data_IF_327368832000
#
_entry.id   IF_327368832000
#
_cell.length_a   1.000
_cell.length_b   1.000
_cell.length_c   1.000
_cell.angle_alpha   90.00
_cell.angle_beta   90.00
_cell.angle_gamma   90.00
#
_symmetry.space_group_name_H-M   'P 1'
#
loop_
_entity.id
_entity.type
_entity.pdbx_description
1 polymer ?
#
# COMPACT_ATOMS: atom_id res chain seq x y z
N UNK A 1 26.58 -9.68 -7.87
CA UNK A 1 25.04 -9.24 -8.25
C UNK A 1 24.35 -8.21 -7.65
N UNK A 2 24.20 -7.26 -7.40
CA UNK A 2 23.13 -6.46 -6.71
C UNK A 2 22.87 -5.15 -6.93
N UNK A 3 21.09 -5.70 -7.47
CA UNK A 3 20.06 -4.27 -8.02
C UNK A 3 19.23 -3.99 -6.95
N UNK A 4 20.03 -2.48 -6.41
CA UNK A 4 19.46 -2.31 -5.56
C UNK A 4 18.34 -1.38 -6.48
N UNK A 5 16.99 -1.57 -6.65
CA UNK A 5 16.03 -0.65 -7.47
C UNK A 5 15.91 0.58 -6.51
N UNK A 6 16.68 1.38 -7.27
CA UNK A 6 16.21 3.16 -6.43
C UNK A 6 14.88 3.42 -6.76
N UNK A 7 14.23 3.66 -5.74
CA UNK A 7 12.44 4.24 -6.06
C UNK A 7 12.27 5.58 -6.66
N UNK A 8 13.59 6.45 -7.27
CA UNK A 8 13.16 7.18 -7.96
C UNK A 8 12.67 7.15 -9.28
N UNK A 9 12.58 5.78 -9.87
CA UNK A 9 11.48 5.87 -11.29
C UNK A 9 10.25 6.20 -11.25
N UNK A 10 9.44 6.02 -10.17
CA UNK A 10 8.22 6.22 -10.10
C UNK A 10 7.62 7.33 -9.42
N UNK A 11 8.19 8.58 -10.04
CA UNK A 11 7.96 9.94 -9.46
C UNK A 11 8.14 10.70 -10.28
N UNK A 12 8.48 10.57 -11.50
CA UNK A 12 8.73 11.43 -12.73
C UNK A 12 8.41 11.17 -13.85
N UNK A 13 7.15 11.06 -14.37
CA UNK A 13 7.26 11.25 -15.92
C UNK A 13 5.70 12.25 -16.42
N UNK A 14 6.39 13.59 -16.34
CA UNK A 14 5.62 14.46 -16.46
C UNK A 14 4.98 14.62 -18.06
N UNK A 15 3.55 15.13 -18.32
CA UNK A 15 3.20 15.10 -19.59
C UNK A 15 3.39 15.98 -20.69
N UNK A 16 4.40 17.11 -20.28
CA UNK A 16 4.59 18.47 -21.06
C UNK A 16 5.32 17.97 -21.85
N UNK A 17 4.80 18.04 -23.27
CA UNK A 17 6.48 18.36 -24.23
C UNK A 17 7.03 19.32 -24.53
N UNK A 18 8.42 18.71 -24.63
CA UNK A 18 9.43 19.81 -24.95
C UNK A 18 10.34 20.96 -23.85
N UNK A 19 10.79 19.95 -22.96
CA UNK A 19 12.04 20.10 -22.28
C UNK A 19 12.71 18.95 -21.96
N UNK A 20 14.19 18.87 -22.58
CA UNK A 20 15.01 17.85 -22.64
C UNK A 20 15.28 16.46 -21.77
N UNK A 21 14.81 15.63 -22.41
CA UNK A 21 15.24 14.13 -21.39
C UNK A 21 15.22 12.69 -22.75
N UNK A 22 16.18 11.72 -22.47
CA UNK A 22 16.54 10.79 -23.16
C UNK A 22 14.99 10.08 -23.84
N UNK A 23 14.64 10.20 -24.82
CA UNK A 23 13.98 9.04 -25.89
C UNK A 23 13.84 7.81 -25.76
N UNK A 24 12.77 6.85 -25.59
CA UNK A 24 13.11 5.13 -25.63
C UNK A 24 12.29 5.45 -27.38
N UNK A 25 13.16 5.04 -28.68
CA UNK A 25 12.66 4.70 -30.06
C UNK A 25 12.08 3.49 -29.54
N UNK A 26 10.88 3.18 -29.30
CA UNK A 26 10.41 1.56 -29.19
C UNK A 26 10.07 1.01 -31.36
N UNK A 27 11.38 0.87 -31.93
CA UNK A 27 11.28 0.31 -32.92
C UNK A 27 11.45 -1.60 -32.76
N UNK A 28 10.91 -1.93 -33.85
CA UNK A 28 10.70 -3.90 -33.91
C UNK A 28 12.15 -4.45 -33.29
N UNK A 29 11.87 -5.44 -32.91
CA UNK A 29 12.89 -6.59 -33.17
C UNK A 29 14.64 -6.41 -32.99
N UNK A 30 14.83 -6.64 -31.21
CA UNK A 30 16.15 -7.28 -31.38
C UNK A 30 17.21 -6.70 -30.23
N UNK A 31 17.16 -6.99 -29.19
CA UNK A 31 18.35 -6.84 -27.77
C UNK A 31 19.30 -6.58 -28.02
N UNK A 32 19.99 -5.81 -28.15
CA UNK A 32 21.49 -5.31 -27.87
C UNK A 32 21.35 -4.52 -26.60
N UNK A 33 22.38 -4.89 -25.58
CA UNK A 33 22.91 -3.88 -24.19
C UNK A 33 23.80 -3.57 -25.17
N UNK A 34 24.09 -1.94 -24.45
CA UNK A 34 25.21 -1.35 -25.03
C UNK A 34 25.26 0.36 -24.54
N UNK A 35 26.14 -0.01 -23.04
CA UNK A 35 26.36 1.35 -21.83
C UNK A 35 27.68 1.87 -22.67
N UNK A 36 27.25 3.48 -23.04
CA UNK A 36 28.50 4.34 -23.00
C UNK A 36 28.22 5.42 -21.85
N UNK A 37 29.35 5.17 -21.13
CA UNK A 37 30.05 6.67 -20.82
C UNK A 37 30.05 7.65 -21.21
N UNK A 38 29.62 9.18 -20.76
CA UNK A 38 30.73 10.34 -21.16
C UNK A 38 31.22 11.03 -20.58
N UNK A 39 32.05 11.13 -19.71
CA UNK A 39 32.61 12.12 -18.79
C UNK A 39 33.03 13.27 -19.56
N UNK A 40 32.70 14.28 -18.82
CA UNK A 40 33.96 15.58 -18.73
C UNK A 40 34.46 16.13 -17.13
N UNK A 41 35.66 15.99 -16.79
CA UNK A 41 35.78 17.45 -16.50
C UNK A 41 36.38 17.76 -15.20
N UNK A 42 37.33 17.24 -14.88
CA UNK A 42 38.06 17.42 -12.76
C UNK A 42 37.43 18.90 -12.65
N UNK A 43 37.48 18.75 -11.36
CA UNK A 43 38.08 19.52 -10.46
C UNK A 43 38.80 19.16 -9.21
N UNK A 44 39.67 19.23 -8.81
CA UNK A 44 40.73 18.24 -7.60
C UNK A 44 40.13 19.97 -6.54
N UNK A 45 40.13 19.72 -5.63
CA UNK A 45 40.45 19.79 -3.71
C UNK A 45 40.04 19.26 -2.99
N UNK A 46 41.67 18.48 -2.29
CA UNK A 46 41.64 17.56 -1.85
C UNK A 46 42.05 18.09 0.29
N UNK A 47 41.24 17.97 0.57
CA UNK A 47 42.32 18.35 2.43
C UNK A 47 41.39 17.09 2.90
N UNK A 48 42.55 16.85 3.73
CA UNK A 48 42.54 15.49 4.77
C UNK A 48 42.65 15.95 6.18
N UNK A 49 42.51 14.73 6.96
CA UNK A 49 42.96 14.65 8.44
C UNK A 49 41.31 14.95 9.24
N UNK A 50 41.04 14.15 10.08
CA UNK A 50 41.39 12.34 11.01
C UNK A 50 41.37 13.30 12.19
N UNK A 51 40.31 12.97 12.90
CA UNK A 51 40.39 12.14 14.69
C UNK A 51 39.29 11.88 15.12
N UNK A 52 39.59 10.84 15.94
CA UNK A 52 39.27 9.74 16.75
C UNK A 52 38.22 10.60 17.85
N UNK A 53 36.82 10.09 18.26
CA UNK A 53 37.20 8.97 19.70
C UNK A 53 35.72 8.88 19.97
N UNK A 54 36.14 6.94 20.52
CA UNK A 54 35.37 6.36 21.20
C UNK A 54 35.31 6.95 22.92
N UNK A 55 34.56 6.23 23.21
CA UNK A 55 34.45 5.74 24.67
C UNK A 55 33.14 5.82 25.54
N UNK A 56 32.25 4.90 26.02
CA UNK A 56 31.83 4.56 27.04
C UNK A 56 30.65 5.38 27.74
N UNK A 57 29.72 4.84 28.41
CA UNK A 57 29.53 4.14 29.43
C UNK A 57 28.39 3.08 29.77
N UNK A 58 28.66 2.13 29.77
CA UNK A 58 27.51 0.79 30.51
C UNK A 58 27.21 1.17 31.81
N UNK A 59 25.39 0.64 32.04
CA UNK A 59 24.78 0.39 33.11
C UNK A 59 23.72 0.11 33.52
N UNK A 60 22.58 -0.43 34.06
CA UNK A 60 22.28 -1.84 33.91
C UNK A 60 20.66 -2.26 34.34
N UNK A 61 20.53 -3.24 33.99
CA UNK A 61 19.33 -4.07 35.00
C UNK A 61 19.35 -3.73 36.01
N UNK A 62 17.98 -4.37 36.57
CA UNK A 62 17.88 -5.58 37.41
C UNK A 62 16.29 -6.10 37.24
N UNK A 63 16.19 -6.96 37.39
CA UNK A 63 14.94 -7.57 37.30
C UNK A 63 14.55 -8.07 38.74
N UNK A 64 13.43 -9.00 38.96
CA UNK A 64 12.87 -9.53 39.79
C UNK A 64 11.22 -9.31 40.46
N UNK A 65 9.96 -10.30 40.53
CA UNK A 65 10.05 -11.47 40.52
C UNK A 65 9.05 -12.42 40.29
N UNK A 66 8.44 -13.53 39.83
CA UNK A 66 7.51 -14.55 40.76
C UNK A 66 6.36 -14.75 40.08
N UNK A 67 6.46 -16.21 39.54
CA UNK A 67 5.11 -16.85 38.93
C UNK A 67 4.01 -17.44 40.12
N UNK A 68 3.14 -17.75 40.07
CA UNK A 68 2.15 -19.08 40.19
C UNK A 68 0.63 -18.52 39.98
N UNK A 69 0.29 -19.24 39.26
CA UNK A 69 -0.69 -20.12 38.92
C UNK A 69 -2.00 -20.89 39.90
N UNK A 70 -3.40 -20.62 39.63
CA UNK A 70 -4.79 -21.30 40.26
C UNK A 70 -5.02 -21.65 39.12
N UNK A 71 -6.09 -23.08 38.93
CA UNK A 71 -6.58 -23.71 37.97
C UNK A 71 -7.88 -23.50 38.06
N UNK A 72 -9.09 -23.32 37.10
CA UNK A 72 -10.15 -23.88 37.07
C UNK A 72 -10.37 -24.86 35.90
N UNK A 73 -10.66 -26.20 36.41
CA UNK A 73 -10.81 -27.08 35.33
C UNK A 73 -12.96 -27.07 35.00
N UNK A 74 -12.96 -27.66 33.75
CA UNK A 74 -14.21 -27.63 33.12
C UNK A 74 -14.21 -28.26 32.22
N UNK A 75 -14.51 -29.44 32.06
CA UNK A 75 -15.18 -30.72 31.35
C UNK A 75 -15.13 -31.01 29.96
N UNK A 76 -14.81 -31.66 29.35
CA UNK A 76 -14.21 -32.34 28.06
C UNK A 76 -15.59 -32.47 27.61
N UNK A 77 -16.05 -32.42 26.14
CA UNK A 77 -17.28 -32.95 25.68
C UNK A 77 -16.86 -33.01 24.28
N UNK A 78 -16.30 -34.19 23.99
CA UNK A 78 -15.96 -34.45 22.33
C UNK A 78 -17.22 -34.38 21.55
N UNK A 79 -17.10 -33.94 20.11
CA UNK A 79 -17.36 -34.52 19.27
C UNK A 79 -17.27 -33.73 18.01
N UNK A 80 -17.26 -34.06 16.63
CA UNK A 80 -17.44 -33.11 15.45
C UNK A 80 -16.26 -32.90 14.33
N UNK A 81 -15.06 -33.47 14.40
CA UNK A 81 -14.44 -33.22 12.97
C UNK A 81 -15.25 -33.67 12.02
N UNK A 82 -15.95 -32.29 11.99
CA UNK A 82 -16.48 -31.70 10.48
C UNK A 82 -15.22 -30.91 9.15
N UNK A 83 -15.24 -31.87 7.98
CA UNK A 83 -14.09 -31.56 7.50
C UNK A 83 -15.07 -30.40 6.27
N UNK A 84 -13.84 -29.28 7.12
CA UNK A 84 -14.67 -27.77 7.25
C UNK A 84 -14.58 -26.97 5.73
N UNK A 85 -15.00 -27.74 4.51
CA UNK A 85 -14.96 -27.30 3.07
C UNK A 85 -16.45 -26.44 3.19
N UNK A 86 -16.61 -25.71 4.30
CA UNK A 86 -17.98 -25.05 4.05
C UNK A 86 -17.36 -23.38 3.27
N UNK A 87 -17.32 -22.70 2.52
CA UNK A 87 -17.07 -21.97 1.90
C UNK A 87 -16.82 -20.61 3.07
N UNK A 88 -15.72 -20.10 3.57
CA UNK A 88 -15.37 -19.22 4.45
C UNK A 88 -16.12 -17.93 3.76
N UNK A 89 -17.26 -17.55 4.21
CA UNK A 89 -18.25 -16.01 4.09
C UNK A 89 -17.69 -15.08 5.49
N UNK A 90 -17.10 -14.06 4.78
CA UNK A 90 -17.14 -13.41 5.56
C UNK A 90 -18.53 -12.06 5.49
N UNK A 91 -18.70 -12.07 6.59
CA UNK A 91 -19.70 -11.06 6.48
C UNK A 91 -19.24 -9.22 6.06
N UNK A 92 -17.89 -9.16 6.44
CA UNK A 92 -17.65 -7.78 5.90
C UNK A 92 -16.98 -8.05 4.50
N UNK A 93 -16.52 -6.91 3.99
CA UNK A 93 -15.86 -6.79 2.46
C UNK A 93 -14.67 -5.64 2.28
N UNK A 94 -13.74 -6.14 1.72
CA UNK A 94 -12.59 -5.21 1.07
C UNK A 94 -13.09 -4.67 -0.26
N UNK A 95 -13.20 -3.30 -0.57
CA UNK A 95 -13.43 -2.84 -2.26
C UNK A 95 -12.33 -1.91 -2.32
N UNK A 96 -12.17 -2.15 -3.79
CA UNK A 96 -11.21 -0.84 -3.83
C UNK A 96 -11.61 -0.45 -5.54
N UNK A 97 -11.78 0.74 -4.97
CA UNK A 97 -12.74 1.25 -6.65
C UNK A 97 -11.60 2.69 -7.27
N UNK A 98 -11.36 2.11 -8.42
CA UNK A 98 -10.69 3.40 -9.37
C UNK A 98 -11.33 3.73 -10.16
N UNK A 99 -10.58 5.27 -10.98
CA UNK A 99 -10.93 5.78 -11.77
C UNK A 99 -10.97 5.26 -13.05
N UNK A 100 -11.19 5.28 -14.41
CA UNK A 100 -11.42 4.06 -15.57
C UNK A 100 -10.78 4.25 -16.50
N UNK A 101 -10.18 6.15 -16.33
CA UNK A 101 -9.14 6.95 -17.19
C UNK A 101 -7.43 6.69 -17.25
N UNK A 102 -7.55 5.54 -15.77
CA UNK A 102 -6.01 5.68 -15.52
C UNK A 102 -5.07 4.34 -15.69
N UNK A 103 -4.02 4.88 -16.23
CA UNK A 103 -3.13 4.07 -17.01
C UNK A 103 -3.02 2.44 -16.05
N UNK A 104 -2.78 1.40 -16.49
CA UNK A 104 -2.25 0.28 -15.77
C UNK A 104 -1.70 0.18 -14.59
N UNK A 105 -0.28 1.00 -15.13
CA UNK A 105 0.30 0.77 -13.90
C UNK A 105 0.32 2.09 -12.75
N UNK A 106 -0.28 2.98 -13.20
CA UNK A 106 -1.16 3.67 -11.97
C UNK A 106 -1.97 3.39 -11.26
N UNK A 107 -2.81 2.09 -11.73
CA UNK A 107 -4.10 1.38 -10.77
C UNK A 107 -3.32 0.42 -10.31
N UNK A 108 -2.67 0.08 -10.59
CA UNK A 108 -1.63 -0.86 -9.28
C UNK A 108 -1.06 -0.16 -8.20
N UNK A 109 -0.27 1.08 -8.69
CA UNK A 109 0.42 1.66 -7.65
C UNK A 109 -0.83 2.74 -6.56
N UNK A 110 -2.05 3.03 -7.14
CA UNK A 110 -2.80 3.22 -6.45
C UNK A 110 -3.63 2.45 -5.28
N UNK A 111 -4.06 1.04 -6.20
CA UNK A 111 -4.10 0.21 -5.36
C UNK A 111 -3.43 -0.45 -3.95
N UNK A 112 -2.14 -0.55 -3.90
CA UNK A 112 -1.15 -0.50 -3.52
C UNK A 112 -0.82 0.48 -1.66
N UNK A 113 -1.21 1.50 -2.47
CA UNK A 113 -1.42 2.77 -1.55
C UNK A 113 -2.59 2.91 -0.54
N UNK A 114 -3.72 2.34 -1.35
CA UNK A 114 -5.05 2.72 -0.75
C UNK A 114 -5.29 1.40 0.07
N UNK A 115 -4.88 0.14 -0.63
CA UNK A 115 -5.41 -0.82 0.61
C UNK A 115 -4.09 -1.22 2.23
N UNK A 116 -3.33 -0.52 2.07
CA UNK A 116 -2.12 -0.03 3.05
C UNK A 116 -2.83 0.50 4.59
N UNK A 117 -3.73 1.90 4.20
CA UNK A 117 -4.00 1.96 5.26
C UNK A 117 -5.37 1.40 6.18
N UNK A 118 -5.44 0.07 5.24
CA UNK A 118 -6.72 -0.51 5.76
C UNK A 118 -6.05 -1.18 7.08
N UNK A 119 -4.81 -2.17 6.68
CA UNK A 119 -4.61 -2.66 7.85
C UNK A 119 -4.71 -2.08 9.60
N UNK A 120 -3.98 -1.08 9.29
CA UNK A 120 -3.50 -0.17 10.47
C UNK A 120 -5.13 0.16 11.02
N UNK A 121 -5.91 0.67 10.49
CA UNK A 121 -7.12 0.84 10.65
C UNK A 121 -8.23 0.10 11.45
N UNK A 122 -8.27 -1.49 10.36
CA UNK A 122 -8.92 -2.15 11.37
C UNK A 122 -7.96 -3.46 10.95
N UNK A 123 -7.18 -3.86 11.98
CA UNK A 123 -6.03 -4.96 12.47
C UNK A 123 -6.44 -6.41 12.17
N UNK A 124 -8.03 -6.41 12.55
CA UNK A 124 -9.12 -7.78 11.92
C UNK A 124 -9.29 -8.06 10.72
N UNK A 125 -8.51 -7.09 9.20
CA UNK A 125 -8.66 -7.63 8.32
C UNK A 125 -6.96 -8.32 7.61
N UNK A 126 -5.79 -8.26 8.73
CA UNK A 126 -5.01 -8.73 8.48
C UNK A 126 -4.94 -10.26 9.30
N UNK A 127 -4.25 -11.55 8.29
CA UNK A 127 -4.11 -12.93 9.13
C UNK A 127 -3.22 -12.99 9.91
N UNK A 128 -2.74 -13.70 9.75
CA UNK A 128 -1.89 -14.76 10.49
C UNK A 128 -0.32 -14.27 9.54
N UNK A 129 1.27 -14.56 10.32
CA UNK A 129 2.46 -15.00 9.11
C UNK A 129 2.09 -16.12 8.34
N UNK A 130 3.01 -15.63 7.16
CA UNK A 130 2.89 -17.36 6.16
C UNK A 130 3.82 -17.87 6.76
N UNK A 131 3.87 -18.99 6.72
CA UNK A 131 4.96 -19.89 6.69
C UNK A 131 5.34 -21.17 5.75
N UNK A 132 6.57 -21.21 5.35
CA UNK A 132 6.66 -21.93 3.91
C UNK A 132 7.26 -23.58 4.44
N UNK A 133 6.80 -24.19 3.80
CA UNK A 133 7.22 -25.59 4.32
C UNK A 133 8.70 -25.97 4.66
N UNK A 134 9.69 -25.09 4.52
CA UNK A 134 10.74 -24.76 5.34
C UNK A 134 10.85 -24.24 6.54
N UNK A 135 9.63 -23.67 7.25
CA UNK A 135 9.83 -22.82 8.34
C UNK A 135 10.19 -21.64 8.42
N UNK A 136 10.72 -20.98 7.19
CA UNK A 136 10.46 -19.36 6.53
C UNK A 136 9.25 -18.65 7.13
N UNK A 137 9.32 -17.98 8.22
CA UNK A 137 8.31 -16.60 7.84
C UNK A 137 7.82 -15.49 7.28
N UNK A 138 7.34 -15.67 6.48
CA UNK A 138 6.59 -14.56 6.07
C UNK A 138 5.74 -13.14 6.26
N UNK A 139 5.86 -12.16 5.81
CA UNK A 139 4.98 -10.74 6.44
C UNK A 139 3.11 -11.45 6.68
N UNK A 140 2.05 -11.49 7.10
CA UNK A 140 0.89 -11.38 6.86
C UNK A 140 0.45 -10.32 5.89
N UNK A 141 -0.71 -11.17 5.14
CA UNK A 141 -1.58 -10.45 4.29
C UNK A 141 -2.94 -10.06 4.91
N UNK A 142 -4.06 -9.30 3.69
CA UNK A 142 -5.28 -10.05 3.87
C UNK A 142 -5.72 -11.12 4.08
N UNK A 143 -6.84 -11.26 4.89
CA UNK A 143 -7.47 -12.70 5.65
C UNK A 143 -8.82 -13.16 4.54
N UNK A 144 -9.14 -11.67 3.80
CA UNK A 144 -9.94 -12.17 3.36
C UNK A 144 -9.89 -11.52 1.74
N UNK A 145 -10.57 -11.55 0.46
CA UNK A 145 -10.61 -11.31 -0.46
C UNK A 145 -11.02 -9.70 -0.61
N UNK A 146 -9.62 -9.09 -1.49
CA UNK A 146 -9.56 -7.28 -1.95
C UNK A 146 -10.16 -7.80 -3.02
N UNK A 147 -11.32 -6.85 -3.42
CA UNK A 147 -12.54 -6.88 -4.72
C UNK A 147 -12.38 -5.47 -5.33
N UNK A 148 -11.68 -5.66 -6.64
CA UNK A 148 -11.23 -3.87 -7.36
C UNK A 148 -12.50 -4.04 -8.27
N UNK A 149 -12.68 -2.87 -8.33
CA UNK A 149 -14.23 -1.75 -9.62
C UNK A 149 -13.23 -0.70 -9.59
N UNK A 150 -14.03 -0.67 -11.13
CA UNK A 150 -13.83 0.79 -11.94
C UNK A 150 -15.09 1.52 -12.36
N UNK A 151 -15.09 2.83 -12.29
CA UNK A 151 -15.70 3.35 -12.76
C UNK A 151 -15.27 5.09 -13.39
N UNK A 152 -16.35 5.69 -13.62
CA UNK A 152 -16.00 6.86 -13.74
C UNK A 152 -16.01 8.03 -12.53
N UNK A 153 -15.55 9.29 -12.97
CA UNK A 153 -14.91 10.26 -11.90
C UNK A 153 -15.92 10.59 -10.81
N UNK A 154 -17.06 10.59 -11.44
CA UNK A 154 -18.52 10.69 -10.52
C UNK A 154 -18.83 9.55 -10.17
N UNK A 155 -18.49 8.22 -10.20
CA UNK A 155 -19.36 7.29 -9.56
C UNK A 155 -17.90 7.46 -8.91
N UNK A 156 -16.65 7.95 -9.08
CA UNK A 156 -15.61 7.32 -7.66
C UNK A 156 -16.19 8.36 -6.78
N UNK A 157 -16.60 9.42 -6.88
CA UNK A 157 -16.66 10.72 -6.04
C UNK A 157 -18.24 10.74 -5.33
N UNK A 158 -19.07 10.29 -5.91
CA UNK A 158 -20.49 9.33 -5.59
C UNK A 158 -20.14 7.68 -4.18
N UNK A 159 -19.65 7.22 -4.88
CA UNK A 159 -18.86 6.12 -3.49
C UNK A 159 -18.14 7.15 -2.51
N UNK A 160 -17.08 7.75 -2.55
CA UNK A 160 -16.40 8.51 -1.37
C UNK A 160 -17.79 9.29 -0.59
N UNK A 161 -18.72 9.78 -0.99
CA UNK A 161 -19.46 10.63 -0.36
C UNK A 161 -20.70 9.37 -0.03
N UNK A 162 -20.95 8.71 -0.07
CA UNK A 162 -21.98 7.50 0.48
C UNK A 162 -20.88 6.61 1.55
N UNK A 163 -19.77 6.66 1.08
CA UNK A 163 -18.52 5.94 2.47
C UNK A 163 -18.80 6.67 3.98
N UNK A 164 -18.62 8.10 3.39
CA UNK A 164 -18.31 8.95 4.58
C UNK A 164 -19.80 9.36 5.13
N UNK A 165 -21.25 9.15 4.00
CA UNK A 165 -22.34 9.04 4.83
C UNK A 165 -22.80 7.94 5.56
N UNK A 166 -22.04 6.88 5.56
CA UNK A 166 -21.97 6.07 6.26
C UNK A 166 -20.92 5.64 7.00
N UNK A 167 -20.13 6.10 7.52
CA UNK A 167 -18.97 6.29 8.42
C UNK A 167 -18.20 5.01 8.08
N UNK A 168 -18.15 4.74 7.19
CA UNK A 168 -17.44 3.35 6.57
C UNK A 168 -15.57 3.80 6.54
N UNK A 169 -15.14 3.24 7.27
CA UNK A 169 -13.09 3.11 6.96
C UNK A 169 -13.08 3.43 5.53
N UNK A 170 -12.13 4.30 5.18
CA UNK A 170 -12.16 4.82 4.09
C UNK A 170 -10.84 5.20 3.35
N UNK A 171 -9.69 4.71 2.53
CA UNK A 171 -9.15 5.37 2.27
C UNK A 171 -8.78 6.02 0.84
N UNK A 172 -8.33 6.84 0.48
CA UNK A 172 -8.33 7.97 -0.30
C UNK A 172 -7.17 8.16 -1.71
N UNK A 173 -6.79 8.28 -3.07
CA UNK A 173 -5.92 9.07 -3.45
C UNK A 173 -6.42 9.84 -4.32
N UNK A 174 -5.79 11.14 -3.94
CA UNK A 174 -6.05 12.02 -5.39
C UNK A 174 -5.22 12.40 -6.50
N UNK A 175 -5.74 12.69 -7.69
CA UNK A 175 -4.61 13.04 -8.99
C UNK A 175 -3.48 13.46 -8.39
N UNK A 176 -3.77 14.57 -7.33
CA UNK A 176 -2.29 15.55 -7.13
C UNK A 176 -1.21 14.63 -6.11
N UNK A 177 -1.23 13.83 -5.79
CA UNK A 177 -0.43 12.60 -4.85
C UNK A 177 0.21 12.18 -6.19
N UNK A 178 0.06 12.00 -7.24
CA UNK A 178 0.97 11.61 -8.63
C UNK A 178 1.97 12.96 -8.83
N UNK A 179 2.47 14.24 -8.25
CA UNK A 179 2.92 14.75 -8.00
C UNK A 179 3.98 15.27 -7.06
N UNK A 180 3.60 14.86 -6.23
CA UNK A 180 4.37 14.92 -4.67
C UNK A 180 5.24 13.96 -4.59
N UNK A 181 5.84 13.87 -3.89
CA UNK A 181 7.37 12.71 -3.77
C UNK A 181 7.58 12.11 -1.76
N UNK A 182 6.51 12.45 -1.05
CA UNK A 182 6.13 11.98 -0.15
C UNK A 182 5.49 11.95 0.76
N UNK A 183 5.00 11.32 1.93
CA UNK A 183 3.73 11.44 2.78
C UNK A 183 3.06 12.81 3.52
N UNK A 184 4.32 13.46 4.28
CA UNK A 184 3.45 14.95 4.29
C UNK A 184 3.11 15.83 3.71
N UNK A 185 3.78 15.94 2.44
CA UNK A 185 3.81 16.35 0.90
C UNK A 185 1.94 16.03 0.43
N UNK A 186 1.88 14.32 0.21
CA UNK A 186 0.57 13.85 0.10
C UNK A 186 -0.67 14.39 1.01
N UNK A 187 -0.35 14.52 2.36
CA UNK A 187 -1.17 14.82 3.42
C UNK A 187 -1.48 16.25 2.87
N UNK A 188 -0.50 17.23 2.83
CA UNK A 188 -0.90 18.66 2.54
C UNK A 188 -1.42 18.80 1.29
N UNK A 189 -1.27 18.11 0.28
CA UNK A 189 -2.09 18.40 -0.81
C UNK A 189 -3.44 18.15 -0.63
N UNK A 190 -3.99 16.81 0.04
CA UNK A 190 -4.97 16.74 0.38
C UNK A 190 -6.14 17.40 1.23
N UNK A 191 -5.28 18.14 2.76
CA UNK A 191 -5.84 19.31 3.12
C UNK A 191 -6.02 20.32 2.56
N UNK A 192 -5.62 20.87 1.57
CA UNK A 192 -6.01 21.74 1.10
C UNK A 192 -6.75 22.31 0.40
N UNK A 193 -7.34 20.75 -0.18
CA UNK A 193 -8.86 20.82 -0.70
C UNK A 193 -10.23 20.22 -0.23
N UNK A 194 -11.16 21.37 -0.32
CA UNK A 194 -12.38 21.06 0.33
C UNK A 194 -12.82 19.48 -0.02
N UNK A 195 -13.43 18.84 0.62
CA UNK A 195 -14.12 17.37 0.56
C UNK A 195 -14.52 17.36 -0.75
N UNK A 196 -15.64 18.19 -1.42
CA UNK A 196 -16.76 18.79 -2.49
C UNK A 196 -15.42 18.37 -4.26
N UNK A 197 -14.19 19.01 -3.62
CA UNK A 197 -13.16 19.63 -4.30
C UNK A 197 -12.19 18.43 -4.87
N UNK A 198 -12.20 17.60 -3.97
CA UNK A 198 -11.12 16.35 -4.18
C UNK A 198 -11.29 15.64 -5.76
N UNK A 199 -10.30 15.69 -6.44
CA UNK A 199 -9.96 15.20 -8.01
C UNK A 199 -9.65 13.55 -7.43
N UNK A 200 -10.57 12.97 -6.97
CA UNK A 200 -10.33 11.57 -6.32
C UNK A 200 -10.32 10.52 -7.71
N UNK A 201 -9.01 9.83 -7.58
CA UNK A 201 -8.35 8.77 -8.58
C UNK A 201 -8.71 7.19 -8.05
N UNK A 202 -8.61 7.20 -6.86
CA UNK A 202 -9.42 5.71 -6.01
C UNK A 202 -9.72 6.17 -4.46
N UNK A 203 -10.78 4.89 -4.16
CA UNK A 203 -11.13 4.89 -3.00
C UNK A 203 -10.64 3.24 -2.63
N UNK A 204 -10.57 3.14 -1.30
CA UNK A 204 -10.70 1.76 -0.77
C UNK A 204 -11.57 1.69 0.53
N UNK A 205 -12.65 0.92 0.44
CA UNK A 205 -13.63 0.78 1.41
C UNK A 205 -13.59 -0.41 2.09
N UNK A 206 -14.06 -0.55 3.81
CA UNK A 206 -14.07 -1.46 4.21
C UNK A 206 -15.49 -1.83 5.57
N UNK A 207 -16.17 -2.73 5.50
CA UNK A 207 -17.05 -2.71 6.56
C UNK A 207 -18.09 -3.65 5.99
N UNK A 208 -19.30 -3.80 6.54
CA UNK A 208 -20.39 -5.03 6.25
C UNK A 208 -20.43 -5.06 4.92
N UNK A 209 -20.35 -6.31 3.95
CA UNK A 209 -20.99 -6.54 2.90
C UNK A 209 -22.34 -5.83 2.18
N UNK A 210 -23.24 -5.57 2.50
CA UNK A 210 -24.18 -4.45 2.54
C UNK A 210 -23.84 -2.86 2.29
N UNK A 211 -23.51 -2.71 3.38
CA UNK A 211 -23.41 -1.39 3.05
C UNK A 211 -22.04 -1.21 1.91
N UNK A 212 -21.15 -1.83 1.90
CA UNK A 212 -20.14 -1.55 0.98
C UNK A 212 -20.36 -1.81 -0.53
N UNK A 213 -21.40 -2.87 -1.05
CA UNK A 213 -21.67 -2.82 -1.98
C UNK A 213 -23.08 -1.66 -2.43
N UNK A 214 -23.81 -0.98 -1.19
CA UNK A 214 -24.35 0.42 -1.77
C UNK A 214 -23.38 1.32 -1.47
N UNK A 215 -22.14 1.45 -1.42
CA UNK A 215 -21.06 2.38 -1.61
C UNK A 215 -20.79 2.10 -3.40
N UNK A 216 -20.28 1.14 -4.16
CA UNK A 216 -20.00 0.71 -4.94
C UNK A 216 -21.12 0.87 -6.17
N UNK A 217 -22.10 1.25 -5.94
CA UNK A 217 -23.54 0.96 -7.09
C UNK A 217 -23.26 1.98 -8.05
N UNK A 218 -22.98 1.25 -9.45
CA UNK A 218 -23.07 1.93 -10.35
C UNK A 218 -21.21 1.79 -10.67
N UNK A 219 -20.45 1.07 -10.14
CA UNK A 219 -18.90 0.75 -10.34
C UNK A 219 -18.79 -0.53 -11.29
N UNK A 220 -18.64 -0.83 -11.70
CA UNK A 220 -18.14 -2.14 -12.70
C UNK A 220 -16.70 -3.08 -11.81
N UNK A 221 -16.83 -4.56 -12.22
CA UNK A 221 -15.64 -5.64 -11.75
C UNK A 221 -14.77 -5.26 -12.63
N UNK A 222 -13.50 -4.65 -11.94
CA UNK A 222 -12.19 -4.54 -12.90
C UNK A 222 -11.91 -5.68 -14.09
N UNK A 223 -11.63 -5.15 -15.31
CA UNK A 223 -11.13 -6.74 -16.01
C UNK A 223 -10.12 -7.28 -15.37
#
# INVERSE_FOLDING_TARGET
>A
MGYACSVKWAWNTSTTPATGGRQALISGRGVTQGTYKTEPGRTRQSRSMRTENAARTRAEHPAGPGAEHAAATGAENAAGAGDGSAPVRFDTKIAVLLRDDLASWQRLNVTAFLVSGLGTASPEVIGEPYEDADGTVHLPMFRQPVLVFEGSKETVTAAHGRALSRSLPTSLFTADLFGTGNDRDNRAAVRAVGTAELDLVGIAVYGPRNAVDKVLKGARMHP
#
